data_IF_513161879730
#
_entry.id   IF_513161879730
#
_cell.length_a   1.000
_cell.length_b   1.000
_cell.length_c   1.000
_cell.angle_alpha   90.00
_cell.angle_beta   90.00
_cell.angle_gamma   90.00
#
_symmetry.space_group_name_H-M   'P 1'
#
loop_
_entity.id
_entity.type
_entity.pdbx_description
1 polymer ?
#
# COMPACT_ATOMS: atom_id res chain seq x y z
N UNK A 1 1.57 -19.96 1.97
CA UNK A 1 0.85 -20.72 1.78
C UNK A 1 0.23 -20.84 3.00
N UNK A 2 -1.55 -20.84 3.44
CA UNK A 2 -1.90 -21.62 4.68
C UNK A 2 -2.01 -23.18 4.80
N UNK A 3 -2.47 -23.29 5.93
CA UNK A 3 -2.33 -24.57 6.74
C UNK A 3 -3.06 -25.85 5.17
N UNK A 4 -4.46 -25.10 5.34
CA UNK A 4 -5.42 -25.81 4.25
C UNK A 4 -4.33 -26.17 2.79
N UNK A 5 -3.93 -24.54 2.43
CA UNK A 5 -2.84 -25.10 0.94
C UNK A 5 -1.74 -26.15 1.07
N UNK A 6 -1.56 -25.95 2.29
CA UNK A 6 0.01 -27.49 2.03
C UNK A 6 -0.85 -28.87 2.24
N UNK A 7 -2.28 -29.23 3.00
CA UNK A 7 -2.75 -30.11 3.29
C UNK A 7 -3.21 -30.52 1.63
N UNK A 8 -4.17 -29.55 0.99
CA UNK A 8 -4.51 -29.90 -0.69
C UNK A 8 -3.50 -30.28 -1.32
N UNK A 9 -2.28 -29.26 -0.80
CA UNK A 9 -1.08 -29.51 -1.85
C UNK A 9 -0.48 -31.63 -1.68
N UNK A 10 -0.32 -31.23 -0.48
CA UNK A 10 0.36 -33.34 0.15
C UNK A 10 -0.97 -34.23 -0.36
N UNK A 11 -2.52 -33.76 -0.50
CA UNK A 11 -3.20 -34.53 -0.71
C UNK A 11 -3.32 -34.83 -2.41
N UNK A 12 -3.09 -33.89 -3.39
CA UNK A 12 -2.52 -33.66 -4.82
C UNK A 12 -1.49 -34.71 -4.77
N UNK A 13 -0.33 -34.85 -3.86
CA UNK A 13 0.59 -35.47 -4.10
C UNK A 13 0.64 -36.76 -3.96
N UNK A 14 -0.65 -37.15 -2.52
CA UNK A 14 -0.37 -38.61 -2.45
C UNK A 14 -1.69 -39.22 -3.74
N UNK A 15 -2.54 -38.60 -3.95
CA UNK A 15 -3.16 -39.01 -5.21
C UNK A 15 -2.14 -39.35 -6.55
N UNK A 16 -1.36 -38.27 -7.31
CA UNK A 16 -0.81 -38.58 -8.42
C UNK A 16 0.45 -39.68 -7.73
N UNK A 17 0.88 -40.07 -6.80
CA UNK A 17 1.42 -41.25 -6.50
C UNK A 17 0.46 -42.63 -6.61
N UNK A 18 -0.87 -42.50 -6.33
CA UNK A 18 -1.53 -43.72 -6.33
C UNK A 18 -2.44 -44.19 -7.43
N UNK A 19 -2.61 -43.04 -8.31
CA UNK A 19 -2.87 -42.93 -9.79
C UNK A 19 -2.35 -41.62 -10.91
N UNK A 20 -0.98 -42.35 -10.99
CA UNK A 20 0.01 -42.15 -12.03
C UNK A 20 -0.90 -41.76 -13.21
N UNK A 21 -1.70 -42.17 -13.69
CA UNK A 21 -2.51 -42.46 -14.88
C UNK A 21 -4.10 -41.68 -15.03
N UNK A 22 -4.65 -40.84 -14.02
CA UNK A 22 -5.98 -40.95 -13.66
C UNK A 22 -6.11 -39.11 -14.01
N UNK A 23 -6.52 -39.17 -14.67
CA UNK A 23 -6.97 -37.23 -14.40
C UNK A 23 -7.77 -36.74 -13.58
N UNK A 24 -7.16 -36.20 -12.77
CA UNK A 24 -7.52 -35.84 -11.46
C UNK A 24 -8.71 -34.38 -11.69
N UNK A 25 -10.00 -34.96 -11.40
CA UNK A 25 -11.18 -33.85 -11.53
C UNK A 25 -11.10 -32.39 -10.54
N UNK A 26 -10.55 -31.58 -10.43
CA UNK A 26 -10.50 -30.58 -9.50
C UNK A 26 -11.60 -29.82 -8.83
N UNK A 27 -12.72 -30.34 -9.24
CA UNK A 27 -14.06 -30.00 -8.48
C UNK A 27 -14.47 -30.84 -7.62
N UNK A 28 -14.28 -32.25 -7.77
CA UNK A 28 -14.39 -33.22 -7.22
C UNK A 28 -12.92 -33.50 -5.76
N UNK A 29 -12.13 -33.61 -6.33
CA UNK A 29 -10.94 -33.38 -5.49
C UNK A 29 -11.03 -32.37 -3.88
N UNK A 30 -11.42 -31.22 -4.94
CA UNK A 30 -11.55 -29.53 -3.66
C UNK A 30 -12.82 -30.11 -2.84
N UNK A 31 -13.67 -30.62 -3.24
CA UNK A 31 -15.14 -31.33 -2.30
C UNK A 31 -14.48 -32.64 -1.06
N UNK A 32 -13.46 -33.05 -1.74
CA UNK A 32 -13.22 -34.09 -1.15
C UNK A 32 -11.73 -34.05 0.18
N UNK A 33 -10.84 -32.53 -0.61
CA UNK A 33 -10.13 -32.20 0.20
C UNK A 33 -10.76 -31.36 1.37
N UNK A 34 -12.01 -30.80 1.50
CA UNK A 34 -12.86 -29.86 2.05
C UNK A 34 -13.21 -30.82 3.53
N UNK A 35 -14.06 -32.20 2.97
CA UNK A 35 -14.72 -32.87 3.79
C UNK A 35 -13.47 -33.33 4.84
N UNK A 36 -12.43 -33.89 4.45
CA UNK A 36 -11.31 -34.75 4.69
C UNK A 36 -10.50 -33.56 5.73
N UNK A 37 -10.45 -32.08 5.44
CA UNK A 37 -10.43 -31.57 6.47
C UNK A 37 -10.65 -31.04 7.53
N UNK A 38 -12.58 -31.04 7.10
CA UNK A 38 -13.14 -31.28 8.31
C UNK A 38 -12.96 -32.02 9.49
N UNK A 39 -13.19 -33.68 8.98
CA UNK A 39 -12.76 -34.79 9.56
C UNK A 39 -11.45 -34.78 10.03
N UNK A 40 -10.47 -34.19 9.70
CA UNK A 40 -9.08 -34.57 10.27
C UNK A 40 -9.36 -34.00 11.95
N UNK A 41 -8.33 -34.44 12.46
CA UNK A 41 -8.38 -34.34 13.82
C UNK A 41 -6.96 -32.85 13.85
N UNK A 42 -7.24 -32.27 15.87
CA UNK A 42 -6.85 -31.24 15.60
C UNK A 42 -5.11 -31.61 15.80
N UNK A 43 -4.63 -32.74 16.10
CA UNK A 43 -3.17 -33.25 16.07
C UNK A 43 -2.53 -34.03 14.45
N UNK A 44 -3.69 -33.59 13.31
CA UNK A 44 -3.36 -34.03 12.25
C UNK A 44 -3.13 -32.55 11.47
N UNK A 45 -4.07 -31.31 11.82
CA UNK A 45 -4.19 -30.87 11.56
C UNK A 45 -2.52 -29.42 12.05
N UNK A 46 -2.37 -29.80 13.39
CA UNK A 46 -0.94 -28.88 13.88
C UNK A 46 0.05 -29.13 13.02
N UNK A 47 0.13 -30.16 12.23
CA UNK A 47 0.92 -30.23 11.53
C UNK A 47 1.44 -29.52 9.89
N UNK A 48 -0.01 -29.01 9.78
CA UNK A 48 -0.12 -28.03 8.67
C UNK A 48 0.21 -26.70 9.00
N UNK A 49 -0.38 -26.88 10.37
CA UNK A 49 -0.22 -25.25 10.53
C UNK A 49 1.27 -25.04 10.99
N UNK A 50 1.68 -25.55 11.49
CA UNK A 50 3.47 -25.66 11.60
C UNK A 50 3.86 -25.67 9.90
N UNK A 51 3.67 -26.03 9.24
CA UNK A 51 4.18 -25.77 7.77
C UNK A 51 3.65 -24.35 7.34
N UNK A 52 2.67 -24.26 7.77
CA UNK A 52 2.02 -22.58 7.12
C UNK A 52 3.01 -21.56 7.88
N UNK A 53 3.11 -21.80 9.86
CA UNK A 53 3.56 -20.56 10.01
C UNK A 53 5.52 -20.87 9.56
N UNK A 54 6.40 -21.84 9.15
CA UNK A 54 6.87 -22.29 8.69
C UNK A 54 7.33 -21.16 7.16
N UNK A 55 6.11 -21.37 6.34
CA UNK A 55 6.36 -20.93 5.28
C UNK A 55 5.75 -19.10 5.66
N UNK A 56 5.14 -18.65 5.93
CA UNK A 56 4.99 -17.18 6.70
C UNK A 56 6.36 -16.50 7.08
N UNK A 57 7.07 -17.14 7.97
CA UNK A 57 8.12 -16.80 8.11
C UNK A 57 9.47 -16.82 6.94
N UNK A 58 9.34 -17.52 6.06
CA UNK A 58 9.96 -17.34 4.93
C UNK A 58 9.65 -16.30 3.82
N UNK A 59 8.33 -16.37 4.08
CA UNK A 59 7.58 -15.40 2.76
C UNK A 59 7.62 -13.80 4.03
N UNK A 60 8.03 -13.70 4.52
CA UNK A 60 8.29 -12.30 5.53
C UNK A 60 9.94 -12.00 5.50
N UNK A 61 11.04 -12.85 5.39
CA UNK A 61 11.83 -12.73 5.13
C UNK A 61 12.22 -12.66 3.64
N UNK A 62 11.57 -13.05 2.70
CA UNK A 62 11.96 -12.70 1.38
C UNK A 62 11.57 -11.30 0.86
N UNK A 63 10.32 -10.49 1.30
CA UNK A 63 9.47 -9.71 1.47
C UNK A 63 10.52 -8.79 2.01
N UNK A 64 11.18 -8.46 2.97
CA UNK A 64 12.12 -7.83 3.88
C UNK A 64 12.83 -7.19 2.96
N UNK A 65 13.83 -8.21 1.92
CA UNK A 65 14.65 -7.81 0.64
C UNK A 65 14.12 -7.42 -0.73
N UNK A 66 12.88 -7.76 -0.57
CA UNK A 66 12.12 -7.45 -1.71
C UNK A 66 11.87 -6.24 -2.09
N UNK A 67 12.54 -5.61 -2.83
CA UNK A 67 12.36 -4.07 -3.56
C UNK A 67 11.18 -4.34 -4.71
N UNK A 68 10.07 -3.53 -4.56
CA UNK A 68 9.22 -4.02 -6.01
C UNK A 68 9.93 -3.40 -6.82
N UNK A 69 9.76 -3.86 -8.51
CA UNK A 69 9.94 -2.64 -9.36
C UNK A 69 8.76 -1.72 -9.03
N UNK A 70 9.59 -0.78 -9.92
CA UNK A 70 8.71 0.63 -9.46
C UNK A 70 7.15 0.69 -10.24
N UNK A 71 6.36 0.33 -10.71
CA UNK A 71 5.71 -0.14 -10.61
C UNK A 71 4.03 0.70 -10.08
N UNK A 72 3.49 1.38 -11.40
CA UNK A 72 2.48 2.69 -10.93
C UNK A 72 1.52 1.99 -9.93
N UNK A 73 1.99 2.09 -8.52
CA UNK A 73 1.12 2.12 -7.32
C UNK A 73 0.52 3.16 -7.40
N UNK A 74 -1.02 3.38 -7.86
CA UNK A 74 -1.96 3.85 -7.78
C UNK A 74 -2.05 5.09 -6.81
N UNK A 75 -1.83 6.02 -6.74
CA UNK A 75 -1.17 6.85 -6.15
C UNK A 75 -2.78 7.12 -4.91
N UNK A 76 -2.34 6.54 -3.42
CA UNK A 76 -3.11 6.58 -2.55
C UNK A 76 -3.90 7.97 -2.34
N UNK A 77 -5.17 8.02 -2.51
CA UNK A 77 -5.93 9.09 -2.90
C UNK A 77 -5.72 9.78 -1.18
N UNK A 78 -5.00 11.16 -0.90
CA UNK A 78 -5.10 11.73 0.09
C UNK A 78 -6.21 12.37 0.99
N UNK A 79 -6.68 12.15 1.83
CA UNK A 79 -7.63 12.00 3.13
C UNK A 79 -7.12 13.67 3.25
N UNK A 80 -8.43 14.43 2.33
CA UNK A 80 -8.57 15.93 2.67
C UNK A 80 -8.22 16.54 4.13
N UNK A 81 -9.07 15.70 5.27
CA UNK A 81 -8.39 16.09 6.41
C UNK A 81 -7.72 15.69 7.02
N UNK A 82 -6.60 15.30 6.47
CA UNK A 82 -5.52 14.83 6.88
C UNK A 82 -4.43 15.01 7.16
N UNK A 83 -3.51 15.46 8.59
CA UNK A 83 -2.93 16.56 8.64
C UNK A 83 -1.49 16.55 7.40
N UNK A 84 -1.59 17.47 7.17
CA UNK A 84 -0.17 17.75 5.67
C UNK A 84 0.91 17.27 6.03
N UNK A 85 1.26 16.67 5.19
CA UNK A 85 2.91 15.94 6.06
C UNK A 85 3.62 17.11 6.36
N UNK A 86 4.65 16.73 7.07
CA UNK A 86 5.66 17.88 7.84
C UNK A 86 6.27 18.11 6.30
N UNK A 87 7.64 19.33 6.33
CA UNK A 87 8.15 19.71 5.46
C UNK A 87 9.39 18.87 6.05
N UNK A 88 10.23 18.11 5.33
CA UNK A 88 12.31 17.54 5.58
C UNK A 88 12.72 18.79 5.71
N UNK A 89 13.79 18.77 6.30
CA UNK A 89 14.76 19.75 6.36
C UNK A 89 15.32 19.76 4.99
N UNK A 90 15.62 18.81 4.15
CA UNK A 90 15.63 19.44 2.68
C UNK A 90 14.52 20.35 2.14
N UNK A 91 13.23 19.80 2.27
CA UNK A 91 12.61 21.24 1.97
C UNK A 91 12.71 22.36 2.64
N UNK A 92 12.90 22.58 4.19
CA UNK A 92 13.32 24.11 4.64
C UNK A 92 13.70 24.46 3.79
N UNK A 93 15.50 23.86 3.25
CA UNK A 93 16.41 24.37 2.72
C UNK A 93 15.59 24.79 1.32
N UNK A 94 15.21 24.01 0.54
CA UNK A 94 14.58 24.07 -0.70
C UNK A 94 13.69 25.48 -0.84
N UNK A 95 12.55 25.70 0.43
CA UNK A 95 12.00 27.12 0.52
C UNK A 95 13.25 28.23 0.37
N UNK A 96 14.18 28.06 1.12
CA UNK A 96 14.72 29.66 1.23
C UNK A 96 15.57 29.49 -0.05
N UNK A 97 16.34 28.92 -0.41
CA UNK A 97 17.23 29.18 -1.17
C UNK A 97 16.76 28.82 -3.33
N UNK A 98 14.86 28.65 -3.19
CA UNK A 98 14.24 28.32 -4.41
C UNK A 98 14.36 30.23 -5.04
N UNK A 99 13.54 31.23 -3.95
CA UNK A 99 13.59 32.30 -4.63
C UNK A 99 15.01 32.78 -5.13
N UNK A 100 16.19 32.56 -3.76
CA UNK A 100 17.73 33.09 -4.67
C UNK A 100 17.92 32.55 -6.20
N UNK A 101 17.72 30.86 -5.84
CA UNK A 101 17.84 30.65 -7.30
C UNK A 101 17.39 30.89 -8.74
N UNK A 102 16.10 31.64 -8.30
CA UNK A 102 15.23 31.74 -9.36
C UNK A 102 15.33 33.63 -9.75
N UNK A 103 15.93 34.12 -8.61
CA UNK A 103 16.43 35.48 -8.60
C UNK A 103 17.88 35.67 -9.27
N UNK A 104 18.60 34.90 -9.38
CA UNK A 104 19.93 34.69 -10.27
C UNK A 104 19.99 34.26 -11.49
N UNK A 105 18.91 32.91 -12.13
CA UNK A 105 18.62 33.10 -13.59
C UNK A 105 16.84 32.71 -13.33
N UNK A 106 16.46 33.88 -13.93
CA UNK A 106 14.88 34.15 -14.26
C UNK A 106 15.33 33.54 -15.59
N UNK A 107 14.02 32.09 -15.42
CA UNK A 107 14.01 31.12 -16.68
C UNK A 107 14.09 29.92 -16.40
N UNK A 108 14.71 29.82 -15.53
CA UNK A 108 15.10 28.24 -15.57
C UNK A 108 13.75 27.27 -14.69
N UNK A 109 13.11 25.98 -15.41
CA UNK A 109 12.00 25.63 -15.10
C UNK A 109 12.31 24.81 -13.46
N UNK A 110 10.89 24.72 -12.70
CA UNK A 110 10.79 24.39 -11.33
C UNK A 110 11.71 22.91 -11.20
N UNK A 111 12.12 22.07 -12.45
CA UNK A 111 12.61 20.66 -12.55
C UNK A 111 13.80 21.25 -12.48
N UNK A 112 14.64 21.98 -13.13
CA UNK A 112 16.21 22.39 -12.94
C UNK A 112 16.50 23.07 -11.75
N UNK A 113 16.00 23.65 -11.25
CA UNK A 113 15.92 24.58 -10.16
C UNK A 113 15.54 23.56 -8.62
N UNK A 114 15.02 22.53 -8.81
CA UNK A 114 15.19 21.63 -8.06
C UNK A 114 16.15 20.37 -8.33
N UNK A 115 16.72 20.31 -9.14
CA UNK A 115 17.83 19.24 -9.18
C UNK A 115 19.17 19.90 -8.83
N UNK A 116 19.36 21.13 -9.25
CA UNK A 116 20.31 21.92 -8.41
C UNK A 116 19.95 22.53 -6.89
N UNK A 117 19.06 22.69 -6.79
CA UNK A 117 19.00 22.61 -4.84
C UNK A 117 19.00 20.76 -4.05
N UNK A 118 19.31 19.61 -4.78
CA UNK A 118 19.57 18.85 -4.63
C UNK A 118 20.93 18.40 -4.45
N UNK A 119 21.47 18.84 -5.68
CA UNK A 119 22.86 18.92 -5.36
C UNK A 119 23.72 19.69 -4.50
N UNK A 120 23.26 21.02 -4.73
CA UNK A 120 23.68 21.58 -3.23
C UNK A 120 23.32 21.08 -1.45
N UNK A 121 22.29 20.52 -2.06
CA UNK A 121 21.74 19.67 -0.14
C UNK A 121 23.04 18.56 -0.21
N UNK A 122 23.22 18.14 -0.74
CA UNK A 122 24.12 16.85 -0.84
C UNK A 122 25.56 17.39 -0.62
N UNK A 123 26.06 18.32 -1.01
CA UNK A 123 27.51 19.33 -1.25
C UNK A 123 27.65 20.02 0.03
N UNK A 124 26.31 20.31 0.56
CA UNK A 124 26.13 21.29 2.02
C UNK A 124 26.94 20.56 3.79
N UNK A 125 27.41 20.65 3.73
CA UNK A 125 28.55 20.20 5.48
C UNK A 125 27.20 19.91 6.48
N UNK A 126 27.37 18.77 7.17
CA UNK A 126 26.29 18.19 7.55
C UNK A 126 26.12 19.75 9.22
N UNK A 127 27.26 20.31 9.38
CA UNK A 127 27.06 21.47 10.29
C UNK A 127 26.12 22.61 9.49
N UNK A 128 26.13 22.92 8.24
CA UNK A 128 25.13 23.45 7.70
C UNK A 128 23.66 23.21 7.49
N UNK A 129 23.69 21.69 7.98
CA UNK A 129 22.34 20.87 7.34
C UNK A 129 21.49 20.98 8.92
N UNK A 130 22.77 20.50 10.04
CA UNK A 130 22.16 20.50 11.34
C UNK A 130 20.80 21.51 11.51
N UNK A 131 20.69 22.92 11.39
CA UNK A 131 19.77 23.80 11.98
C UNK A 131 18.05 23.18 11.09
N UNK A 132 18.46 23.34 9.98
CA UNK A 132 17.33 22.14 8.98
C UNK A 132 17.09 21.02 9.54
N UNK A 133 17.64 20.29 10.24
CA UNK A 133 17.20 19.13 10.82
C UNK A 133 16.43 19.65 12.24
N UNK A 134 17.28 20.33 13.22
CA UNK A 134 16.13 20.56 14.03
C UNK A 134 15.17 21.35 14.11
N UNK A 135 15.30 22.18 13.05
CA UNK A 135 13.78 22.59 12.75
C UNK A 135 12.65 21.57 12.12
N UNK A 136 13.12 20.76 11.41
CA UNK A 136 12.54 19.27 10.63
C UNK A 136 12.25 18.46 11.89
N UNK A 137 12.97 18.41 12.89
CA UNK A 137 12.52 17.43 14.41
C UNK A 137 11.65 18.46 14.41
N UNK A 138 11.56 19.49 15.21
CA UNK A 138 10.43 20.26 15.82
C UNK A 138 9.12 20.18 15.48
N UNK A 139 9.04 20.63 13.99
CA UNK A 139 8.13 20.02 12.88
C UNK A 139 7.66 18.37 13.03
N UNK A 140 8.16 17.70 13.17
CA UNK A 140 8.11 16.44 13.13
C UNK A 140 7.42 16.18 14.24
N UNK A 141 7.92 16.63 15.60
CA UNK A 141 6.79 16.53 17.11
C UNK A 141 5.22 16.88 16.87
N UNK A 142 5.53 18.14 16.59
CA UNK A 142 4.29 19.22 16.07
C UNK A 142 3.20 18.01 15.26
N UNK A 143 3.92 18.07 13.81
CA UNK A 143 3.19 16.85 13.18
C UNK A 143 2.59 15.31 13.97
N UNK A 144 3.45 15.08 14.49
CA UNK A 144 2.88 13.64 15.15
C UNK A 144 1.83 14.09 16.08
N UNK A 145 2.03 14.94 17.01
CA UNK A 145 0.51 15.42 17.98
C UNK A 145 -0.63 15.39 17.36
N UNK A 146 -0.52 16.54 15.99
CA UNK A 146 -1.37 16.45 15.02
C UNK A 146 -2.03 15.70 14.40
N UNK A 147 -1.29 14.19 14.27
CA UNK A 147 -1.53 13.18 13.55
C UNK A 147 -2.22 12.32 14.46
N UNK A 148 -1.84 12.06 15.76
CA UNK A 148 -2.34 11.75 17.24
C UNK A 148 -3.86 11.65 17.31
N UNK A 149 -3.62 13.58 17.02
CA UNK A 149 -5.23 14.16 17.60
C UNK A 149 -6.27 13.72 16.38
N UNK A 150 -5.65 13.83 15.25
CA UNK A 150 -6.71 13.06 14.14
C UNK A 150 -7.19 11.48 13.80
N UNK A 151 -5.93 10.71 14.58
CA UNK A 151 -6.36 9.11 14.87
C UNK A 151 -7.68 9.01 15.65
N UNK A 152 -7.04 9.96 16.60
CA UNK A 152 -8.03 10.03 17.99
C UNK A 152 -9.24 10.21 17.26
N UNK A 153 -9.58 11.32 16.70
CA UNK A 153 -10.92 11.74 16.28
C UNK A 153 -11.76 11.14 14.77
N UNK A 154 -10.59 10.50 14.02
CA UNK A 154 -10.87 10.17 12.45
C UNK A 154 -11.60 8.50 12.89
N UNK A 155 -12.55 8.14 13.72
CA UNK A 155 -12.96 6.90 13.64
C UNK A 155 -14.50 7.08 13.09
N UNK A 156 -14.91 8.56 13.74
CA UNK A 156 -16.71 9.21 13.11
C UNK A 156 -16.68 9.43 11.82
N UNK A 157 -15.15 10.58 11.26
CA UNK A 157 -15.82 11.63 10.69
C UNK A 157 -15.20 10.80 8.74
N UNK A 158 -14.98 10.17 9.40
CA UNK A 158 -14.02 9.31 7.85
C UNK A 158 -15.20 8.01 7.00
N UNK A 159 -16.09 7.62 7.82
CA UNK A 159 -17.29 6.72 8.01
C UNK A 159 -18.48 7.84 7.13
N UNK A 160 -18.50 8.83 7.61
CA UNK A 160 -19.65 9.95 7.34
C UNK A 160 -19.26 10.31 5.64
N UNK A 161 -18.39 10.65 5.62
CA UNK A 161 -18.02 11.39 4.49
C UNK A 161 -17.67 10.33 3.65
N UNK A 162 -17.55 9.35 3.48
CA UNK A 162 -17.03 8.11 2.84
C UNK A 162 -18.63 7.56 1.98
N UNK A 163 -19.51 7.46 2.77
CA UNK A 163 -20.99 7.04 2.62
C UNK A 163 -21.59 8.43 1.77
N UNK A 164 -21.56 9.67 1.83
CA UNK A 164 -21.88 10.72 1.20
C UNK A 164 -21.09 10.92 -0.16
N UNK A 165 -19.81 10.71 -0.34
CA UNK A 165 -19.15 10.54 -1.16
C UNK A 165 -18.96 9.28 -2.46
N UNK A 166 -19.33 8.00 -1.95
CA UNK A 166 -19.82 6.79 -2.71
C UNK A 166 -21.13 7.12 -3.09
N UNK A 167 -22.67 7.56 -2.00
CA UNK A 167 -23.67 7.86 -2.90
C UNK A 167 -23.35 9.15 -3.66
N UNK A 168 -23.07 10.13 -3.69
CA UNK A 168 -22.93 11.15 -5.11
C UNK A 168 -22.22 10.51 -5.99
N UNK A 169 -20.94 9.64 -6.49
CA UNK A 169 -20.41 8.96 -7.43
C UNK A 169 -21.13 8.02 -7.55
N UNK A 170 -21.89 6.97 -7.67
CA UNK A 170 -22.85 6.17 -7.98
C UNK A 170 -24.28 7.24 -8.26
N UNK A 171 -25.31 7.87 -7.96
CA UNK A 171 -25.97 8.84 -8.47
C UNK A 171 -25.68 9.30 -9.62
N UNK A 172 -24.68 9.96 -9.69
CA UNK A 172 -23.73 10.96 -11.23
C UNK A 172 -23.25 9.77 -12.52
N UNK A 173 -22.93 7.87 -11.81
CA UNK A 173 -23.09 6.86 -13.12
C UNK A 173 -24.33 6.36 -13.35
N UNK A 174 -25.79 6.61 -12.17
CA UNK A 174 -26.41 6.21 -12.73
C UNK A 174 -27.47 7.17 -14.15
N UNK A 175 -27.41 8.91 -13.24
CA UNK A 175 -27.63 9.54 -14.35
C UNK A 175 -27.00 9.55 -16.24
N UNK A 176 -25.61 8.98 -16.12
CA UNK A 176 -24.92 8.90 -17.00
C UNK A 176 -24.84 7.92 -17.81
N UNK A 177 -25.30 6.59 -17.26
CA UNK A 177 -25.76 5.38 -18.06
C UNK A 177 -27.59 5.27 -18.68
N UNK A 178 -28.26 6.45 -18.11
CA UNK A 178 -29.75 7.02 -18.37
C UNK A 178 -29.66 8.18 -19.73
N UNK A 179 -28.02 8.72 -19.40
CA UNK A 179 -28.25 9.75 -20.94
C UNK A 179 -27.67 8.74 -22.19
N UNK A 180 -27.03 7.93 -21.95
CA UNK A 180 -26.60 6.72 -22.78
C UNK A 180 -27.71 5.70 -23.77
N UNK A 181 -28.48 5.14 -23.03
CA UNK A 181 -29.74 4.62 -23.70
C UNK A 181 -31.07 5.10 -24.41
N UNK A 182 -30.88 7.14 -24.04
CA UNK A 182 -31.99 7.81 -24.84
C UNK A 182 -31.58 7.91 -26.25
N UNK A 183 -29.62 7.68 -26.82
CA UNK A 183 -29.33 7.82 -28.02
C UNK A 183 -29.40 6.74 -29.04
N UNK A 184 -29.53 5.80 -28.51
CA UNK A 184 -29.68 4.55 -29.62
C UNK A 184 -31.19 4.11 -30.16
N UNK A 185 -32.00 4.81 -30.03
CA UNK A 185 -33.58 4.52 -30.54
C UNK A 185 -33.94 5.58 -31.55
N UNK A 186 -33.02 6.37 -32.45
CA UNK A 186 -33.95 7.34 -33.70
C UNK A 186 -33.32 7.22 -35.15
#
# INVERSE_FOLDING_TARGET
>A
MSSYAFFVQTCREEHKKKHLDFSVNFSEFSKKCSERWKTMSAKEKGKFEDMAKTDKARYEREMKTYIPSKGETKRKFKDPNAPKRRPSAFFLFCSEYRPRIKGERPGLSIGDVAKKLGEMWNNTAAEDRQPYEKKAAKLKEKHEKGIAAYRAKGKRDAVKKWVVKAEKSKKKKEEEDEEEEEDDDE
#
